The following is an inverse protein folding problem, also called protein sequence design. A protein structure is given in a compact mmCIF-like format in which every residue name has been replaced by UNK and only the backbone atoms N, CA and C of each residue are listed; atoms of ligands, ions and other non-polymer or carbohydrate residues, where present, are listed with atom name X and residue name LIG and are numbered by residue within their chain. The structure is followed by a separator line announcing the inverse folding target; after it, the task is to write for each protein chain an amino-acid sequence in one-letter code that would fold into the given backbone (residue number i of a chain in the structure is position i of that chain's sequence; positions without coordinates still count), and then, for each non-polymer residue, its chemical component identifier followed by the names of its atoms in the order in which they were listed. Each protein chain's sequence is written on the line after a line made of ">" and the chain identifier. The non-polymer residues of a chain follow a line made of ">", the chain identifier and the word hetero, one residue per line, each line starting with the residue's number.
data_IF_825948015529
#
_entry.id   IF_825948015529
#
_cell.length_a   1.000
_cell.length_b   1.000
_cell.length_c   1.000
_cell.angle_alpha   90.00
_cell.angle_beta   90.00
_cell.angle_gamma   90.00
#
_symmetry.space_group_name_H-M   'P 1'
#
loop_
_entity.id
_entity.type
_entity.pdbx_description
1 polymer ?
#
# COMPACT_ATOMS: atom_id res chain seq x y z
N UNK A 1 -2.29 32.16 0.00
CA UNK A 1 -3.84 32.55 -0.25
C UNK A 1 -4.64 31.07 -0.15
N UNK A 2 -5.68 31.11 0.75
CA UNK A 2 -6.55 29.65 1.34
C UNK A 2 -6.55 28.77 -0.26
N UNK A 3 -6.12 27.52 -0.18
CA UNK A 3 -6.68 26.56 -0.92
C UNK A 3 -8.18 26.47 -0.91
N UNK A 4 -8.89 26.74 -1.38
CA UNK A 4 -10.52 26.94 -1.23
C UNK A 4 -10.81 25.03 -1.79
N UNK A 5 -11.14 24.37 -0.85
CA UNK A 5 -11.25 23.12 -1.24
C UNK A 5 -12.84 23.00 -1.46
N UNK A 6 -13.32 22.89 -2.84
CA UNK A 6 -14.81 22.93 -3.36
C UNK A 6 -15.16 21.37 -2.39
N UNK A 7 -16.31 22.41 -1.29
CA UNK A 7 -17.12 21.31 -1.19
C UNK A 7 -18.39 20.91 -1.94
N UNK A 8 -18.00 19.77 -2.42
CA UNK A 8 -19.68 19.01 -3.24
C UNK A 8 -20.44 18.61 -1.64
N UNK A 9 -21.69 18.88 -2.65
CA UNK A 9 -22.73 18.46 -1.29
C UNK A 9 -23.35 17.27 -0.63
N UNK A 10 -23.36 17.38 0.97
CA UNK A 10 -23.56 15.91 1.49
C UNK A 10 -24.47 15.11 0.95
N UNK A 11 -24.02 13.63 0.56
CA UNK A 11 -24.79 12.93 0.25
C UNK A 11 -25.25 12.50 1.64
N UNK A 12 -26.86 12.37 1.47
CA UNK A 12 -27.73 11.65 2.50
C UNK A 12 -27.85 10.58 2.65
N UNK A 13 -27.38 10.01 4.11
CA UNK A 13 -27.46 8.84 4.37
C UNK A 13 -28.75 8.46 4.79
N UNK A 14 -29.51 7.39 3.82
CA UNK A 14 -31.02 6.73 4.74
C UNK A 14 -30.96 6.30 5.78
N UNK A 15 -31.56 6.83 6.85
CA UNK A 15 -31.84 6.11 8.47
C UNK A 15 -32.25 4.02 8.06
N UNK A 16 -31.47 3.76 8.54
CA UNK A 16 -32.22 2.53 7.90
C UNK A 16 -33.48 1.90 9.21
N UNK A 17 -34.48 1.84 8.78
CA UNK A 17 -35.49 1.32 9.20
C UNK A 17 -35.27 -0.51 9.82
N UNK A 18 -35.83 -0.60 10.92
CA UNK A 18 -35.70 -1.70 12.00
C UNK A 18 -36.86 -2.83 11.05
N UNK A 19 -35.85 -3.97 11.38
CA UNK A 19 -36.67 -5.02 10.77
C UNK A 19 -35.86 -6.67 11.50
N UNK A 20 -36.34 -7.24 11.86
CA UNK A 20 -36.05 -9.02 12.15
C UNK A 20 -34.83 -9.65 11.79
N UNK A 21 -34.66 -9.44 13.80
CA UNK A 21 -33.32 -10.70 14.32
C UNK A 21 -33.49 -12.00 13.40
N UNK A 22 -32.56 -12.79 12.32
CA UNK A 22 -32.41 -13.72 12.46
C UNK A 22 -31.04 -14.87 13.56
N UNK A 23 -31.40 -15.29 14.18
CA UNK A 23 -30.55 -16.18 14.84
C UNK A 23 -29.41 -16.69 13.71
N UNK A 24 -27.92 -15.95 13.83
CA UNK A 24 -26.87 -17.27 13.43
C UNK A 24 -26.38 -18.72 14.26
N UNK A 25 -26.23 -19.66 13.79
CA UNK A 25 -25.61 -20.45 14.50
C UNK A 25 -24.60 -20.16 15.19
N UNK A 26 -24.49 -20.66 16.14
CA UNK A 26 -22.89 -20.62 17.30
C UNK A 26 -21.38 -21.21 16.46
N UNK A 27 -20.20 -20.86 16.58
CA UNK A 27 -19.05 -21.15 16.14
C UNK A 27 -18.93 -22.33 16.56
N UNK A 28 -18.41 -23.66 15.48
CA UNK A 28 -17.80 -24.77 15.40
C UNK A 28 -16.06 -24.39 16.17
N UNK A 29 -15.68 -25.48 17.38
CA UNK A 29 -14.47 -25.41 18.02
C UNK A 29 -13.45 -24.75 17.07
N UNK A 30 -12.06 -24.10 17.65
CA UNK A 30 -11.33 -23.43 16.55
C UNK A 30 -10.29 -24.49 16.71
N UNK A 31 -9.22 -24.25 15.50
CA UNK A 31 -8.33 -24.92 15.28
C UNK A 31 -6.98 -24.65 16.60
N UNK A 32 -6.83 -26.04 17.83
CA UNK A 32 -5.52 -25.21 18.49
C UNK A 32 -4.30 -25.32 17.51
N UNK A 33 -3.66 -23.62 17.82
CA UNK A 33 -2.85 -22.85 17.34
C UNK A 33 -1.19 -23.19 18.21
N UNK A 34 -0.68 -23.51 17.87
CA UNK A 34 1.12 -24.13 18.59
C UNK A 34 1.34 -22.24 19.04
N UNK A 35 1.28 -22.21 20.22
CA UNK A 35 1.82 -20.92 21.17
C UNK A 35 3.65 -20.77 20.33
N UNK A 36 3.42 -19.29 19.96
CA UNK A 36 5.20 -18.88 19.91
C UNK A 36 5.68 -18.63 21.05
N UNK A 37 6.86 -19.47 20.87
CA UNK A 37 7.77 -19.53 22.17
C UNK A 37 9.42 -19.39 21.92
N UNK A 38 9.89 -18.19 21.94
CA UNK A 38 11.17 -17.49 21.88
C UNK A 38 12.08 -18.50 22.55
N UNK A 39 12.61 -19.14 21.94
CA UNK A 39 13.76 -19.77 22.94
C UNK A 39 15.00 -19.32 23.39
N UNK A 40 14.32 -18.97 24.59
CA UNK A 40 15.63 -18.26 25.98
C UNK A 40 16.46 -19.27 26.40
N UNK A 41 17.34 -19.57 25.72
CA UNK A 41 18.19 -20.25 26.59
C UNK A 41 19.24 -19.41 27.89
N UNK A 42 18.58 -19.32 28.74
CA UNK A 42 19.02 -18.80 30.05
C UNK A 42 19.86 -19.71 31.09
N UNK A 43 21.40 -19.87 31.07
CA UNK A 43 22.24 -20.09 31.61
C UNK A 43 22.57 -19.61 32.80
N UNK A 44 22.35 -19.74 34.53
CA UNK A 44 22.46 -19.02 35.45
C UNK A 44 23.70 -20.26 35.96
N UNK A 45 25.20 -19.50 36.02
CA UNK A 45 25.89 -18.43 36.85
C UNK A 45 26.99 -18.41 37.46
N UNK A 46 27.54 -17.86 37.98
CA UNK A 46 28.39 -17.54 39.50
C UNK A 46 29.99 -17.61 38.95
N UNK A 47 30.72 -16.59 38.96
CA UNK A 47 32.40 -16.38 39.36
C UNK A 47 33.32 -15.71 39.47
N UNK A 48 33.02 -13.95 40.10
CA UNK A 48 34.57 -12.96 39.92
C UNK A 48 35.42 -14.40 40.02
N UNK A 49 37.02 -13.76 39.12
CA UNK A 49 38.13 -13.45 40.22
C UNK A 49 39.07 -12.87 38.85
N UNK A 50 39.52 -11.53 39.84
CA UNK A 50 40.46 -10.51 38.76
C UNK A 50 41.31 -10.53 37.99
N UNK A 51 42.29 -8.81 37.77
CA UNK A 51 42.93 -8.79 36.71
C UNK A 51 44.31 -8.84 36.70
N UNK A 52 44.63 -9.13 35.75
CA UNK A 52 45.90 -8.16 35.68
C UNK A 52 47.06 -8.79 34.58
N UNK A 53 47.61 -7.86 33.50
CA UNK A 53 48.25 -8.14 32.23
C UNK A 53 49.61 -9.01 32.03
N UNK A 54 50.22 -9.00 31.41
CA UNK A 54 51.69 -8.92 30.57
C UNK A 54 52.29 -10.16 29.91
N UNK A 55 52.71 -9.87 28.63
CA UNK A 55 53.24 -10.81 27.44
C UNK A 55 54.29 -11.73 28.12
N UNK A 56 54.46 -12.92 26.76
CA UNK A 56 55.44 -12.53 25.99
C UNK A 56 55.22 -14.13 25.21
N UNK A 57 56.12 -13.73 24.09
CA UNK A 57 55.91 -14.44 23.00
C UNK A 57 56.44 -15.61 22.83
N UNK A 58 55.87 -17.04 22.38
CA UNK A 58 56.98 -17.54 21.39
C UNK A 58 55.87 -18.80 20.43
N UNK A 59 56.09 -18.85 19.22
CA UNK A 59 55.43 -19.83 18.22
C UNK A 59 55.19 -21.27 19.11
N UNK A 60 54.17 -22.33 18.13
CA UNK A 60 54.02 -23.47 17.74
C UNK A 60 52.63 -23.70 17.42
N UNK A 61 52.57 -24.01 16.13
CA UNK A 61 51.86 -24.99 15.59
C UNK A 61 50.06 -25.41 15.77
N UNK A 62 49.91 -24.83 14.30
CA UNK A 62 48.28 -25.32 13.27
C UNK A 62 47.33 -25.94 14.22
N UNK A 63 46.28 -25.70 15.12
CA UNK A 63 45.63 -26.54 14.60
C UNK A 63 43.86 -25.16 14.51
N UNK A 64 43.24 -25.83 13.11
CA UNK A 64 42.01 -25.02 12.62
C UNK A 64 41.22 -24.69 13.67
N UNK A 65 40.58 -23.70 14.43
CA UNK A 65 39.29 -23.43 14.58
C UNK A 65 38.14 -23.18 13.61
N UNK A 66 37.54 -24.08 13.14
CA UNK A 66 36.30 -23.72 12.29
C UNK A 66 35.23 -22.87 13.33
N UNK A 67 35.13 -21.42 12.94
CA UNK A 67 34.42 -20.63 13.00
C UNK A 67 32.80 -21.30 12.89
N UNK A 68 32.02 -21.53 13.60
CA UNK A 68 30.61 -21.90 14.03
C UNK A 68 30.54 -20.78 13.24
N UNK A 69 29.45 -20.89 12.12
CA UNK A 69 28.70 -20.25 10.94
C UNK A 69 27.20 -19.77 11.74
N UNK A 70 27.01 -18.49 12.35
CA UNK A 70 25.73 -17.78 12.97
C UNK A 70 24.73 -18.27 12.10
N UNK A 71 23.57 -19.09 12.35
CA UNK A 71 22.36 -19.88 11.38
C UNK A 71 21.75 -18.69 11.07
N UNK A 72 21.91 -18.90 9.16
CA UNK A 72 21.57 -18.53 8.26
C UNK A 72 19.98 -19.08 8.49
N UNK A 73 18.79 -18.34 9.08
CA UNK A 73 17.86 -18.43 8.82
C UNK A 73 17.06 -18.87 7.32
N UNK A 74 17.68 -20.00 6.71
CA UNK A 74 17.07 -20.16 5.05
C UNK A 74 15.61 -20.14 4.92
N UNK A 75 15.08 -18.61 4.76
CA UNK A 75 13.67 -18.82 4.11
C UNK A 75 13.26 -19.67 2.96
N UNK A 76 12.05 -19.66 2.66
CA UNK A 76 11.95 -20.39 1.28
C UNK A 76 11.92 -19.61 0.11
N UNK A 77 12.19 -18.45 -0.17
CA UNK A 77 12.78 -17.76 -1.62
C UNK A 77 14.21 -18.73 -1.92
N UNK A 78 13.85 -19.63 -2.16
CA UNK A 78 14.78 -20.59 -3.11
C UNK A 78 15.86 -20.56 -2.73
N UNK A 79 17.12 -20.50 -1.85
CA UNK A 79 18.31 -20.54 -1.79
C UNK A 79 19.03 -19.34 -2.08
N UNK A 80 18.72 -18.00 -2.51
CA UNK A 80 19.17 -17.10 -2.89
C UNK A 80 18.42 -15.41 -2.01
N UNK A 81 17.76 -15.56 -1.27
CA UNK A 81 17.50 -14.09 -0.69
C UNK A 81 17.75 -14.35 0.62
N UNK A 82 18.25 -13.07 1.24
CA UNK A 82 19.04 -12.80 2.63
C UNK A 82 18.19 -11.85 3.16
N UNK A 83 18.18 -12.02 4.46
CA UNK A 83 17.30 -10.73 5.42
C UNK A 83 18.27 -10.01 6.29
N UNK A 84 18.09 -8.90 5.78
CA UNK A 84 19.10 -7.79 6.85
C UNK A 84 18.56 -7.05 7.81
N UNK A 85 18.94 -6.24 8.63
CA UNK A 85 18.43 -5.03 9.25
C UNK A 85 17.69 -4.05 8.28
N UNK A 86 18.24 -3.75 7.40
CA UNK A 86 17.73 -2.59 6.76
C UNK A 86 17.77 -1.27 7.12
N UNK A 87 17.00 -0.19 6.41
CA UNK A 87 16.67 1.13 7.01
C UNK A 87 15.36 2.04 7.21
N UNK A 88 15.51 2.50 8.64
CA UNK A 88 14.19 3.12 8.42
C UNK A 88 13.58 3.99 7.59
N UNK A 89 14.72 4.77 6.98
CA UNK A 89 14.56 5.84 5.57
C UNK A 89 14.85 4.92 4.20
N UNK A 90 14.38 5.43 2.93
CA UNK A 90 12.71 6.32 3.02
C UNK A 90 11.70 5.30 3.33
N UNK A 91 10.61 5.46 3.61
CA UNK A 91 9.56 5.00 3.92
C UNK A 91 8.89 4.06 2.47
N UNK A 92 7.92 3.16 2.36
CA UNK A 92 7.93 2.34 1.44
C UNK A 92 8.82 1.45 1.15
N UNK A 93 8.58 0.63 -0.21
CA UNK A 93 9.83 0.02 -0.78
C UNK A 93 10.52 0.91 -1.66
N UNK A 94 11.88 0.20 -1.46
CA UNK A 94 12.85 1.05 -2.42
C UNK A 94 13.87 -0.06 -2.79
N UNK A 95 14.00 -0.10 -4.08
CA UNK A 95 15.24 -0.55 -4.71
C UNK A 95 16.59 0.03 -4.68
N UNK A 96 17.54 -0.75 -3.99
CA UNK A 96 18.99 -0.47 -3.83
C UNK A 96 19.57 -1.13 -4.71
N UNK A 97 21.03 -1.26 -4.70
CA UNK A 97 21.93 -2.13 -5.31
C UNK A 97 21.69 -3.69 -4.27
N UNK A 98 20.98 -4.57 -5.26
CA UNK A 98 21.65 -6.00 -4.75
C UNK A 98 20.64 -6.45 -4.13
N UNK A 99 19.68 -5.48 -3.90
CA UNK A 99 17.79 -6.15 -3.20
C UNK A 99 16.96 -4.63 -2.81
N UNK A 100 15.87 -4.93 -2.13
CA UNK A 100 15.04 -3.77 -1.77
C UNK A 100 14.90 -3.82 -0.41
N UNK A 101 14.93 -2.30 -0.43
CA UNK A 101 14.61 -1.62 1.29
C UNK A 101 12.97 -1.56 1.52
N UNK A 102 12.91 -2.25 2.68
CA UNK A 102 11.17 -2.21 3.08
C UNK A 102 11.22 -1.48 4.32
N UNK A 103 10.55 0.03 4.32
CA UNK A 103 9.89 0.63 5.74
C UNK A 103 8.70 1.19 5.53
N UNK A 104 8.00 0.38 7.22
CA UNK A 104 6.92 1.14 7.13
C UNK A 104 6.41 1.30 8.67
N UNK A 105 5.65 2.87 9.14
CA UNK A 105 5.60 2.92 10.31
C UNK A 105 4.40 2.46 10.73
N UNK A 106 5.02 2.06 11.97
CA UNK A 106 3.27 1.37 12.99
C UNK A 106 3.82 1.49 14.30
N UNK A 107 3.62 2.62 15.13
CA UNK A 107 3.82 3.14 16.59
C UNK A 107 2.91 1.66 17.65
N UNK A 108 1.45 1.40 17.77
CA UNK A 108 1.09 0.51 18.02
C UNK A 108 1.43 -1.00 18.19
N UNK A 109 2.16 -1.15 16.53
CA UNK A 109 2.71 -3.24 16.82
C UNK A 109 3.67 -3.52 17.60
N UNK A 110 3.25 -4.56 18.28
CA UNK A 110 4.36 -5.73 18.57
C UNK A 110 5.32 -6.51 17.85
N UNK A 111 4.74 -7.09 17.12
CA UNK A 111 5.44 -7.57 15.84
C UNK A 111 5.16 -7.21 14.46
N UNK A 112 6.09 -7.46 13.38
CA UNK A 112 5.78 -7.22 12.34
C UNK A 112 6.33 -8.14 11.23
N UNK A 113 5.77 -9.13 10.24
CA UNK A 113 6.15 -9.51 9.39
C UNK A 113 6.12 -8.98 7.21
N UNK A 114 7.11 -8.93 7.25
CA UNK A 114 6.68 -8.58 5.52
C UNK A 114 6.41 -9.87 4.83
N UNK A 115 5.24 -9.91 4.15
CA UNK A 115 4.06 -10.73 3.45
C UNK A 115 5.05 -10.18 1.89
N UNK A 116 5.02 -11.67 0.92
CA UNK A 116 5.48 -11.52 -0.02
C UNK A 116 4.88 -12.36 -1.16
N UNK A 117 4.29 -11.96 -2.69
CA UNK A 117 3.22 -12.69 -3.17
C UNK A 117 4.05 -12.88 -4.30
N UNK A 118 3.36 -13.83 -5.19
CA UNK A 118 3.78 -14.22 -6.83
C UNK A 118 2.12 -13.83 -7.11
N UNK A 119 1.97 -13.18 -8.43
CA UNK A 119 0.98 -12.38 -9.09
C UNK A 119 -0.30 -13.36 -8.51
N UNK A 120 0.18 -15.07 -9.09
CA UNK A 120 -0.96 -16.15 -8.90
C UNK A 120 -1.63 -16.65 -7.43
N UNK A 121 -0.55 -16.16 -6.70
CA UNK A 121 -0.73 -16.45 -4.96
C UNK A 121 -2.01 -15.53 -4.89
N UNK A 122 -1.23 -14.49 -4.57
CA UNK A 122 -2.62 -13.01 -5.04
C UNK A 122 -3.87 -13.01 -5.35
N UNK A 123 -3.82 -13.65 -6.72
CA UNK A 123 -5.13 -14.08 -7.13
C UNK A 123 -6.37 -15.16 -6.25
N UNK A 124 -5.31 -16.06 -5.12
CA UNK A 124 -6.19 -17.04 -4.69
C UNK A 124 -5.84 -16.51 -3.27
N UNK A 125 -5.57 -15.44 -2.64
CA UNK A 125 -5.61 -14.67 -1.67
C UNK A 125 -4.85 -15.25 -0.68
N UNK A 126 -3.29 -16.19 -1.14
CA UNK A 126 -2.44 -17.01 -0.35
C UNK A 126 -1.24 -16.07 -0.44
N UNK A 127 -0.27 -15.82 0.65
CA UNK A 127 1.03 -15.52 1.44
C UNK A 127 1.69 -16.53 0.19
N UNK A 128 2.84 -15.86 -0.32
CA UNK A 128 3.84 -17.09 -0.83
C UNK A 128 4.97 -17.31 -0.03
N UNK A 129 5.70 -16.20 0.64
CA UNK A 129 6.44 -16.46 1.69
C UNK A 129 6.12 -15.07 2.97
N UNK A 130 6.37 -15.45 4.09
CA UNK A 130 6.76 -14.60 5.23
C UNK A 130 7.80 -14.62 5.68
N UNK A 131 8.12 -12.85 5.87
CA UNK A 131 9.31 -12.56 6.42
C UNK A 131 9.46 -11.80 7.84
N UNK A 132 9.38 -12.31 8.97
CA UNK A 132 9.31 -11.84 10.33
C UNK A 132 10.19 -11.47 10.40
N UNK A 133 9.87 -10.14 10.99
CA UNK A 133 10.98 -8.71 11.40
C UNK A 133 10.99 -8.66 12.94
N UNK A 134 12.38 -8.91 12.97
CA UNK A 134 12.62 -8.66 14.34
C UNK A 134 12.84 -7.59 14.93
N UNK A 135 12.20 -7.42 16.51
CA UNK A 135 12.00 -6.09 16.71
C UNK A 135 13.02 -5.56 17.29
N UNK A 136 14.09 -5.78 17.35
CA UNK A 136 15.57 -5.46 18.03
C UNK A 136 16.32 -5.29 16.83
N UNK A 137 16.55 -5.82 15.62
CA UNK A 137 17.19 -5.34 14.38
C UNK A 137 16.33 -4.48 13.42
N UNK A 138 15.39 -5.00 12.94
CA UNK A 138 14.38 -4.47 12.17
C UNK A 138 13.70 -3.44 12.39
N UNK A 139 13.66 -2.87 13.63
CA UNK A 139 13.03 -1.67 14.02
C UNK A 139 13.77 0.00 14.83
N UNK A 140 13.78 0.53 13.61
CA UNK A 140 14.02 2.29 14.45
C UNK A 140 13.16 2.87 14.64
N UNK A 141 12.71 3.36 16.45
CA UNK A 141 11.59 3.92 17.12
C UNK A 141 10.22 3.40 16.53
N UNK A 142 9.51 3.96 15.60
CA UNK A 142 7.97 3.32 15.30
C UNK A 142 8.20 2.78 13.79
N UNK A 143 9.63 2.81 13.51
CA UNK A 143 9.51 2.30 11.92
C UNK A 143 9.85 0.82 11.94
N UNK A 144 9.60 0.32 11.10
CA UNK A 144 9.49 -1.27 11.23
C UNK A 144 10.36 -1.32 9.21
N UNK A 145 11.22 -2.41 9.37
CA UNK A 145 12.80 -2.15 8.50
C UNK A 145 13.19 -3.60 8.13
N UNK A 146 13.47 -3.62 6.49
CA UNK A 146 14.56 -4.99 6.33
C UNK A 146 14.78 -4.31 4.60
N UNK A 147 16.04 -4.94 5.32
CA UNK A 147 16.17 -5.10 3.48
C UNK A 147 16.83 -6.47 3.11
N UNK A 148 15.79 -7.04 2.07
CA UNK A 148 15.97 -8.05 1.54
C UNK A 148 16.88 -8.06 0.28
N UNK A 149 18.37 -8.83 0.49
CA UNK A 149 18.74 -9.02 -0.59
C UNK A 149 18.35 -10.23 -1.11
N UNK A 150 18.90 -10.42 -2.67
CA UNK A 150 18.29 -10.88 -3.71
C UNK A 150 17.41 -10.49 -5.39
N UNK A 151 17.33 -11.55 -5.93
CA UNK A 151 15.65 -10.52 -7.09
C UNK A 151 14.86 -11.25 -6.27
N UNK A 152 13.71 -9.55 -6.28
CA UNK A 152 12.43 -10.11 -5.82
C UNK A 152 11.38 -9.38 -7.27
N UNK A 153 11.91 -9.66 -8.21
CA UNK A 153 11.25 -9.31 -9.59
C UNK A 153 9.81 -10.10 -9.62
N UNK A 154 9.32 -9.10 -10.24
CA UNK A 154 7.70 -9.83 -9.99
C UNK A 154 6.78 -10.20 -9.14
N UNK A 155 7.45 -10.10 -8.07
CA UNK A 155 6.70 -9.94 -6.58
C UNK A 155 6.36 -9.19 -6.12
N UNK A 156 5.32 -9.76 -5.11
CA UNK A 156 4.13 -8.00 -4.49
C UNK A 156 4.78 -8.68 -3.35
N UNK A 157 3.87 -6.91 -2.35
CA UNK A 157 4.16 -6.99 -0.95
C UNK A 157 3.54 -6.53 -0.14
N UNK A 158 3.08 -6.82 0.98
CA UNK A 158 1.94 -6.19 2.17
C UNK A 158 3.08 -6.75 3.41
N UNK A 159 2.02 -6.30 4.15
CA UNK A 159 2.50 -6.50 5.93
C UNK A 159 1.47 -6.93 6.64
N UNK A 160 2.07 -7.77 7.66
CA UNK A 160 1.20 -8.17 9.02
C UNK A 160 1.44 -7.89 10.03
N UNK A 161 0.77 -6.97 11.04
CA UNK A 161 1.11 -6.34 11.96
C UNK A 161 0.57 -7.48 13.35
N UNK A 162 1.29 -6.97 14.20
CA UNK A 162 0.66 -8.10 15.48
C UNK A 162 0.51 -6.91 16.44
N UNK A 163 -0.55 -7.14 17.90
CA UNK A 163 -1.06 -5.77 18.52
C UNK A 163 -2.05 -6.04 19.27
N UNK A 164 -2.53 -5.01 19.37
CA UNK A 164 -3.99 -4.81 20.65
C UNK A 164 -4.88 -4.77 19.33
N UNK A 165 -6.07 -6.03 19.26
CA UNK A 165 -6.80 -6.08 19.15
C UNK A 165 -8.14 -5.52 19.66
N UNK A 166 -8.41 -4.02 19.70
CA UNK A 166 -9.68 -3.75 20.70
C UNK A 166 -10.40 -2.80 19.81
N UNK A 167 -11.07 -2.87 19.01
CA UNK A 167 -11.70 -1.70 17.82
C UNK A 167 -12.72 -0.78 18.58
N UNK A 168 -13.77 -1.28 20.24
CA UNK A 168 -13.56 -0.22 20.94
C UNK A 168 -13.16 0.80 21.21
N UNK A 169 -12.17 0.22 21.60
CA UNK A 169 -10.78 1.51 22.01
C UNK A 169 -9.74 2.07 20.97
N UNK A 170 -10.12 1.80 19.28
CA UNK A 170 -9.89 2.17 18.45
C UNK A 170 -8.57 1.48 17.80
N UNK A 171 -8.09 0.47 18.31
CA UNK A 171 -7.11 -0.44 18.14
C UNK A 171 -7.57 -2.00 17.44
N UNK A 172 -6.66 -1.75 15.89
CA UNK A 172 -7.40 -2.69 15.05
C UNK A 172 -6.23 -3.87 14.27
N UNK A 173 -4.77 -3.63 15.70
CA UNK A 173 -3.93 -4.72 15.06
C UNK A 173 -4.06 -5.73 14.84
N UNK A 174 -4.17 -6.48 13.94
CA UNK A 174 -4.78 -7.92 14.01
C UNK A 174 -3.66 -8.82 12.49
N UNK A 175 -2.87 -10.11 13.36
CA UNK A 175 -2.30 -10.52 12.38
C UNK A 175 -2.64 -11.19 11.51
N UNK A 176 -3.90 -11.54 11.01
CA UNK A 176 -4.74 -12.37 10.33
C UNK A 176 -4.96 -11.53 8.99
N UNK A 177 -4.82 -10.59 9.29
CA UNK A 177 -4.86 -9.57 7.67
C UNK A 177 -3.75 -9.20 7.54
N UNK A 178 -3.02 -9.65 5.99
CA UNK A 178 -2.56 -8.46 5.37
C UNK A 178 -3.03 -7.06 4.72
N UNK A 179 -2.16 -6.37 5.11
CA UNK A 179 -2.11 -5.18 4.75
C UNK A 179 -1.46 -4.08 3.80
N UNK A 180 -1.81 -3.45 2.86
CA UNK A 180 -0.89 -2.85 1.88
C UNK A 180 0.21 -1.54 2.61
N UNK A 181 1.20 -1.38 1.90
CA UNK A 181 2.12 -0.51 2.58
C UNK A 181 1.34 1.03 2.35
N UNK A 182 0.95 1.94 2.92
CA UNK A 182 0.73 3.12 2.44
C UNK A 182 1.55 3.86 1.84
N UNK A 183 3.06 3.53 1.88
CA UNK A 183 3.58 3.78 0.61
C UNK A 183 3.78 3.80 -0.67
N UNK A 184 3.25 2.44 -0.51
CA UNK A 184 3.12 1.50 -2.07
C UNK A 184 3.37 2.87 -3.64
N UNK A 185 4.02 2.32 -4.39
CA UNK A 185 4.01 3.18 -5.47
C UNK A 185 3.59 2.41 -6.76
N UNK A 186 2.21 1.28 -6.43
CA UNK A 186 1.34 0.59 -7.41
C UNK A 186 0.55 -0.79 -6.12
N UNK A 187 -0.68 -0.32 -6.53
CA UNK A 187 -1.59 -1.62 -5.80
C UNK A 187 -1.88 -2.36 -6.85
N UNK A 188 -1.73 -3.71 -6.34
CA UNK A 188 -2.44 -4.88 -7.39
C UNK A 188 -3.28 -5.38 -6.45
N UNK A 189 -4.58 -5.35 -7.27
CA UNK A 189 -5.54 -6.48 -6.84
C UNK A 189 -6.54 -7.05 -8.19
N UNK A 190 -7.14 -5.78 -8.51
CA UNK A 190 -8.39 -6.85 -9.86
C UNK A 190 -7.12 -5.71 -10.94
N UNK A 191 -7.52 -6.80 -12.17
CA UNK A 191 -6.63 -5.94 -13.51
C UNK A 191 -7.87 -4.95 -14.53
N UNK A 192 -9.19 -5.47 -13.81
CA UNK A 192 -9.77 -4.46 -15.41
C UNK A 192 -11.11 -4.05 -14.55
N UNK A 193 -11.27 -2.42 -14.80
CA UNK A 193 -12.70 -2.04 -14.22
C UNK A 193 -13.61 -2.08 -14.25
N UNK A 194 -15.09 -2.42 -12.99
CA UNK A 194 -15.78 -2.92 -12.90
C UNK A 194 -16.10 -4.48 -12.86
N UNK A 195 -14.58 -5.35 -12.74
CA UNK A 195 -15.00 -6.81 -12.86
C UNK A 195 -14.61 -7.19 -11.66
N UNK A 196 -15.44 -7.72 -10.72
CA UNK A 196 -14.96 -8.37 -9.69
C UNK A 196 -13.65 -9.48 -9.68
N UNK A 197 -13.43 -9.83 -8.32
CA UNK A 197 -12.71 -11.11 -8.23
C UNK A 197 -13.77 -12.29 -8.08
N UNK A 198 -12.84 -13.52 -8.08
CA UNK A 198 -13.16 -14.89 -8.18
C UNK A 198 -14.04 -14.72 -6.48
N UNK A 199 -14.98 -15.54 -6.88
CA UNK A 199 -16.21 -15.81 -6.05
C UNK A 199 -17.16 -14.39 -5.56
N UNK A 200 -17.39 -13.15 -6.61
CA UNK A 200 -17.84 -11.98 -6.31
C UNK A 200 -17.45 -11.26 -5.57
N UNK A 201 -16.28 -10.93 -5.50
CA UNK A 201 -15.01 -10.61 -3.89
C UNK A 201 -14.83 -8.92 -5.00
N UNK A 202 -15.30 -8.30 -3.89
CA UNK A 202 -15.24 -6.70 -4.26
C UNK A 202 -13.87 -6.04 -3.87
N UNK A 203 -13.46 -6.85 -2.63
CA UNK A 203 -12.60 -6.57 -1.90
C UNK A 203 -11.86 -7.93 -1.66
N UNK A 204 -10.86 -8.31 -2.96
CA UNK A 204 -9.88 -9.24 -2.67
C UNK A 204 -8.67 -8.62 -2.09
N UNK A 205 -7.36 -9.85 -1.95
CA UNK A 205 -6.08 -9.29 -1.42
C UNK A 205 -6.28 -8.32 -2.12
N UNK A 206 -4.76 -7.59 -1.66
CA UNK A 206 -4.54 -6.25 -2.20
C UNK A 206 -2.97 -6.12 -2.10
N UNK A 207 -1.93 -6.31 -2.69
CA UNK A 207 -0.11 -6.01 -2.14
C UNK A 207 0.29 -4.67 -2.79
N UNK A 208 1.07 -4.09 -2.66
CA UNK A 208 2.23 -3.06 -3.03
C UNK A 208 2.78 -4.24 -4.27
N UNK A 209 3.25 -2.81 -5.36
CA UNK A 209 4.30 -3.67 -6.50
C UNK A 209 5.64 -3.38 -5.86
N UNK A 210 6.31 -4.22 -5.83
CA UNK A 210 8.60 -3.83 -5.63
C UNK A 210 8.39 -3.34 -6.58
N UNK A 211 9.26 -2.22 -6.51
CA UNK A 211 10.37 -1.24 -7.70
C UNK A 211 11.16 -2.25 -8.15
N UNK A 212 11.42 -2.03 -9.34
CA UNK A 212 12.81 -2.53 -10.19
C UNK A 212 13.94 -1.49 -9.43
N UNK A 213 15.38 -1.94 -9.49
CA UNK A 213 16.45 -0.82 -9.52
C UNK A 213 16.44 -0.20 -10.79
N UNK A 214 16.75 0.88 -10.92
CA UNK A 214 17.43 1.79 -12.03
C UNK A 214 15.96 2.19 -13.00
N UNK A 215 14.50 1.96 -12.62
CA UNK A 215 13.52 1.61 -13.40
C UNK A 215 13.25 4.01 -13.48
N UNK A 216 14.08 3.79 -15.00
CA UNK A 216 13.79 5.07 -15.49
C UNK A 216 12.80 5.35 -16.62
N UNK A 217 11.64 6.28 -16.30
CA UNK A 217 11.34 7.11 -17.03
C UNK A 217 11.39 8.04 -18.18
N UNK A 218 11.72 7.79 -19.49
CA UNK A 218 12.32 8.60 -20.22
C UNK A 218 11.09 10.42 -20.17
N UNK A 219 11.59 11.05 -19.63
CA UNK A 219 11.06 12.47 -19.82
C UNK A 219 10.98 13.32 -20.99
N UNK A 220 11.81 12.73 -22.09
CA UNK A 220 12.51 13.50 -22.98
C UNK A 220 12.45 15.33 -22.76
N UNK A 221 13.21 15.23 -21.81
CA UNK A 221 13.18 16.74 -21.40
C UNK A 221 12.44 17.48 -20.77
N UNK A 222 11.18 17.14 -20.58
CA UNK A 222 9.62 17.82 -20.08
C UNK A 222 9.89 17.59 -18.29
N UNK A 223 9.40 19.13 -18.58
CA UNK A 223 9.41 20.15 -17.03
C UNK A 223 7.73 20.77 -16.80
N UNK A 224 7.58 20.90 -15.97
CA UNK A 224 6.76 21.52 -15.26
C UNK A 224 6.53 23.06 -15.83
N UNK A 225 5.10 23.48 -16.17
CA UNK A 225 4.99 24.49 -17.44
C UNK A 225 5.49 25.80 -16.70
N UNK A 226 4.65 25.50 -15.58
CA UNK A 226 4.04 26.93 -14.41
C UNK A 226 3.64 28.26 -14.95
N UNK A 227 2.83 27.62 -15.49
CA UNK A 227 1.88 29.42 -15.92
C UNK A 227 1.43 30.12 -14.56
N UNK A 228 1.27 31.60 -14.75
CA UNK A 228 0.39 32.19 -13.42
C UNK A 228 -0.48 31.42 -13.36
N UNK A 229 -1.02 31.41 -11.67
CA UNK A 229 -2.36 31.05 -12.04
C UNK A 229 -3.50 31.76 -12.38
N UNK A 230 -3.65 33.06 -12.55
CA UNK A 230 -4.22 33.89 -13.27
C UNK A 230 -4.70 33.67 -14.77
N UNK A 231 -3.79 32.98 -15.23
CA UNK A 231 -4.04 33.25 -16.84
C UNK A 231 -4.43 31.67 -16.99
N UNK A 232 -5.26 30.95 -15.78
CA UNK A 232 -4.97 29.37 -16.41
C UNK A 232 -6.41 29.57 -16.58
N UNK A 233 -6.91 28.57 -18.01
CA UNK A 233 -8.17 28.14 -18.37
C UNK A 233 -8.50 26.51 -17.82
N UNK A 234 -8.93 26.34 -16.62
CA UNK A 234 -9.01 24.64 -16.04
C UNK A 234 -10.16 24.01 -16.56
N UNK A 235 -10.00 22.36 -17.42
CA UNK A 235 -10.70 21.81 -17.72
C UNK A 235 -10.61 20.72 -16.53
N UNK A 236 -12.38 20.51 -15.51
CA UNK A 236 -12.33 19.59 -15.08
C UNK A 236 -12.69 18.00 -15.70
N UNK A 237 -11.96 17.22 -15.33
CA UNK A 237 -12.35 15.90 -16.20
C UNK A 237 -12.26 14.65 -15.54
N UNK A 238 -13.09 13.27 -15.74
CA UNK A 238 -12.95 12.48 -15.26
C UNK A 238 -12.24 11.49 -16.51
N UNK A 239 -10.55 11.08 -16.16
CA UNK A 239 -10.03 10.35 -16.62
C UNK A 239 -10.55 9.19 -17.34
N UNK A 240 -11.51 8.08 -17.21
CA UNK A 240 -12.12 6.84 -17.44
C UNK A 240 -13.47 7.75 -19.03
N UNK A 241 -13.96 8.47 -17.86
CA UNK A 241 -15.38 9.48 -18.73
C UNK A 241 -15.47 9.97 -19.83
N UNK A 242 -14.05 10.23 -19.57
CA UNK A 242 -13.49 11.43 -21.35
C UNK A 242 -13.32 10.40 -22.60
N UNK A 243 -12.52 9.47 -22.53
CA UNK A 243 -12.64 8.57 -23.90
C UNK A 243 -13.48 7.24 -23.37
N UNK A 244 -14.49 7.12 -22.95
CA UNK A 244 -14.99 5.25 -22.96
C UNK A 244 -15.79 5.14 -23.92
N UNK A 245 -16.80 5.79 -23.86
CA UNK A 245 -17.93 5.52 -25.02
C UNK A 245 -17.14 5.64 -26.75
N UNK A 246 -17.67 4.74 -27.05
CA UNK A 246 -17.45 3.70 -28.66
C UNK A 246 -17.14 5.68 -29.27
N UNK A 247 -18.13 6.34 -29.51
CA UNK A 247 -17.86 7.80 -30.05
C UNK A 247 -16.31 7.82 -30.28
N UNK A 248 -15.55 7.96 -29.18
CA UNK A 248 -14.09 8.34 -28.73
C UNK A 248 -13.03 8.06 -29.77
N UNK A 249 -13.30 6.42 -30.29
CA UNK A 249 -12.78 5.84 -31.54
C UNK A 249 -11.42 5.95 -31.21
N UNK A 250 -10.69 5.33 -29.76
CA UNK A 250 -9.71 5.31 -29.27
C UNK A 250 -9.04 4.08 -28.97
N UNK A 251 -8.21 3.39 -29.47
CA UNK A 251 -7.72 2.04 -29.12
C UNK A 251 -7.76 1.58 -27.77
N UNK A 252 -7.32 2.81 -26.76
CA UNK A 252 -7.90 1.83 -25.18
C UNK A 252 -8.95 2.76 -24.56
N UNK A 253 -10.13 2.87 -24.70
CA UNK A 253 -10.86 3.66 -24.21
C UNK A 253 -11.37 4.10 -22.54
N UNK A 254 -11.15 5.08 -22.07
CA UNK A 254 -10.81 4.74 -20.51
C UNK A 254 -9.94 4.93 -19.91
N UNK A 255 -8.84 4.85 -20.64
CA UNK A 255 -7.66 5.09 -20.20
C UNK A 255 -6.28 6.09 -19.84
N UNK A 256 -5.18 6.25 -19.36
CA UNK A 256 -4.46 7.34 -19.45
C UNK A 256 -3.85 7.09 -20.54
N UNK A 257 -3.61 6.28 -21.97
CA UNK A 257 -3.41 6.41 -23.18
C UNK A 257 -4.27 6.83 -23.80
N UNK A 258 -5.48 6.09 -23.32
CA UNK A 258 -6.61 6.48 -24.72
C UNK A 258 -7.15 8.22 -24.11
N UNK A 259 -6.94 8.55 -22.85
CA UNK A 259 -6.99 10.12 -22.70
C UNK A 259 -6.09 10.93 -23.56
N UNK A 260 -4.77 10.29 -23.89
CA UNK A 260 -3.68 10.71 -24.04
C UNK A 260 -4.04 11.33 -25.93
N UNK A 261 -4.75 10.18 -26.22
CA UNK A 261 -4.84 10.37 -28.26
C UNK A 261 -5.90 11.77 -28.34
N UNK A 262 -6.85 12.44 -26.89
CA UNK A 262 -7.09 13.08 -26.98
C UNK A 262 -7.38 14.79 -26.92
N UNK A 263 -5.82 14.64 -26.37
CA UNK A 263 -5.45 15.84 -25.64
C UNK A 263 -5.29 16.74 -26.78
N UNK A 264 -5.12 16.70 -28.05
CA UNK A 264 -4.94 17.61 -29.01
C UNK A 264 -6.76 18.24 -29.06
N UNK A 265 -7.53 18.10 -28.64
CA UNK A 265 -8.95 18.34 -29.05
C UNK A 265 -9.18 19.18 -27.64
N UNK A 266 -8.44 18.78 -26.56
CA UNK A 266 -8.06 19.86 -25.68
C UNK A 266 -7.05 20.94 -26.10
N UNK A 267 -6.59 21.18 -26.71
CA UNK A 267 -5.85 22.25 -27.06
C UNK A 267 -6.55 23.13 -28.28
N UNK A 268 -7.19 22.43 -28.91
CA UNK A 268 -7.51 22.65 -29.99
C UNK A 268 -9.12 23.73 -29.30
N UNK A 269 -9.60 23.32 -28.06
CA UNK A 269 -10.71 24.09 -27.33
C UNK A 269 -9.78 25.26 -26.24
N UNK A 270 -8.69 25.37 -26.40
CA UNK A 270 -8.14 26.13 -25.90
C UNK A 270 -7.60 26.63 -24.67
N UNK A 271 -8.00 25.37 -23.55
CA UNK A 271 -7.82 25.26 -22.40
C UNK A 271 -5.85 24.29 -22.11
N UNK A 272 -5.54 25.06 -20.97
CA UNK A 272 -3.87 25.33 -20.80
C UNK A 272 -3.84 24.70 -19.23
N UNK A 273 -4.45 23.84 -18.71
CA UNK A 273 -4.79 23.15 -17.52
C UNK A 273 -5.87 22.04 -17.11
N UNK A 274 -5.71 20.77 -16.93
CA UNK A 274 -6.25 20.13 -16.82
C UNK A 274 -6.87 19.66 -15.21
N UNK A 275 -8.15 19.68 -14.44
CA UNK A 275 -7.94 18.76 -13.45
C UNK A 275 -8.59 17.62 -13.50
N UNK A 276 -8.09 16.51 -13.53
CA UNK A 276 -8.10 15.00 -12.81
C UNK A 276 -8.63 14.62 -11.59
N UNK A 277 -10.19 15.13 -11.76
CA UNK A 277 -11.05 13.91 -11.06
C UNK A 277 -10.29 12.55 -10.58
N UNK A 278 -9.70 12.11 -8.85
CA UNK A 278 -9.18 11.33 -8.34
C UNK A 278 -8.78 10.29 -9.14
N UNK A 279 -7.39 10.52 -9.37
CA UNK A 279 -6.63 9.09 -9.83
C UNK A 279 -5.47 8.37 -8.87
N UNK A 280 -6.04 8.95 -7.74
CA UNK A 280 -5.25 7.66 -7.15
C UNK A 280 -5.59 5.96 -6.68
N UNK A 281 -5.35 5.26 -5.83
CA UNK A 281 -5.83 3.71 -6.35
C UNK A 281 -7.27 4.24 -5.47
N UNK A 282 -8.71 3.69 -6.12
CA UNK A 282 -9.60 3.37 -5.23
C UNK A 282 -10.41 2.46 -6.08
N UNK A 283 -11.29 1.94 -5.05
CA UNK A 283 -12.05 0.92 -5.32
C UNK A 283 -13.35 1.16 -5.95
N UNK A 284 -13.84 0.86 -7.27
CA UNK A 284 -14.85 1.34 -8.35
C UNK A 284 -16.15 0.82 -7.58
N UNK A 285 -16.06 -0.34 -7.15
CA UNK A 285 -16.87 -1.66 -6.99
C UNK A 285 -17.41 -1.55 -5.05
N UNK A 286 -16.80 -0.44 -4.41
CA UNK A 286 -17.13 -0.57 -3.00
C UNK A 286 -18.19 -1.01 -2.72
N UNK A 287 -19.68 -0.03 -3.68
CA UNK A 287 -20.73 -0.21 -3.43
C UNK A 287 -21.43 -1.07 -4.16
N UNK A 288 -20.93 -2.17 -4.68
CA UNK A 288 -21.48 -2.97 -5.75
C UNK A 288 -21.95 -4.30 -5.15
N UNK A 289 -22.06 -4.44 -3.46
CA UNK A 289 -22.49 -5.13 -2.57
C UNK A 289 -23.71 -5.30 -2.60
N UNK A 290 -24.28 -4.06 -3.10
CA UNK A 290 -25.42 -3.95 -2.49
C UNK A 290 -26.64 -3.31 -3.32
N UNK A 291 -26.16 -2.95 -4.44
CA UNK A 291 -26.43 -2.26 -5.89
C UNK A 291 -25.55 -2.55 -6.82
N UNK A 292 -26.54 -1.96 -8.25
CA UNK A 292 -25.98 -1.94 -9.37
C UNK A 292 -24.56 -0.37 -9.79
N UNK A 293 -24.82 0.12 -8.06
CA UNK A 293 -23.80 1.40 -8.46
C UNK A 293 -22.45 1.30 -8.04
N UNK A 294 -21.65 2.00 -8.77
CA UNK A 294 -20.41 1.93 -8.37
C UNK A 294 -19.66 3.40 -8.28
N UNK A 295 -18.17 3.06 -7.85
CA UNK A 295 -17.90 4.55 -7.60
C UNK A 295 -17.10 5.10 -8.35
N UNK A 296 -18.22 5.67 -9.30
CA UNK A 296 -17.21 6.16 -10.62
C UNK A 296 -16.42 7.21 -10.10
N UNK A 297 -16.62 7.93 -9.50
CA UNK A 297 -15.59 9.27 -9.33
C UNK A 297 -14.08 8.85 -8.65
N UNK A 298 -14.14 7.98 -7.67
CA UNK A 298 -13.11 7.83 -6.62
C UNK A 298 -12.80 8.85 -5.54
N UNK A 299 -13.68 9.33 -5.53
CA UNK A 299 -13.93 10.19 -3.11
C UNK A 299 -13.82 8.48 -2.43
N UNK A 300 -12.52 8.20 -2.58
CA UNK A 300 -12.93 7.10 -1.54
C UNK A 300 -11.41 6.29 -2.01
N UNK A 301 -10.33 6.83 -1.76
CA UNK A 301 -8.68 6.78 -1.79
C UNK A 301 -8.25 5.54 -1.04
N UNK A 302 -7.59 4.67 -1.71
CA UNK A 302 -6.76 3.20 -0.16
C UNK A 302 -5.75 3.53 -0.79
N UNK A 303 -5.31 4.55 -1.72
CA UNK A 303 -3.63 4.60 -1.81
C UNK A 303 -3.21 5.83 -2.46
N UNK A 304 -2.27 6.24 -1.50
CA UNK A 304 -1.94 7.92 -2.06
C UNK A 304 -0.56 7.74 -2.77
N UNK A 305 0.22 6.92 -2.90
CA UNK A 305 1.39 6.94 -3.64
C UNK A 305 1.01 6.15 -5.13
N UNK A 306 -0.02 5.62 -5.52
CA UNK A 306 -0.09 4.65 -6.38
C UNK A 306 -1.56 5.40 -6.86
N UNK A 307 -1.03 5.34 -8.79
CA UNK A 307 -1.86 5.77 -9.75
C UNK A 307 -3.32 4.56 -10.10
N UNK A 308 -4.34 4.69 -9.99
CA UNK A 308 -5.76 4.03 -9.91
C UNK A 308 -5.40 2.84 -11.79
N UNK A 309 -4.74 1.59 -10.83
CA UNK A 309 -4.18 0.46 -11.86
C UNK A 309 -5.22 0.09 -12.94
N UNK A 310 -6.34 0.65 -12.38
CA UNK A 310 -7.58 0.02 -13.74
C UNK A 310 -8.24 1.31 -14.96
N UNK A 311 -7.45 2.21 -14.17
CA UNK A 311 -7.03 3.32 -15.65
C UNK A 311 -6.18 3.12 -16.90
N UNK A 312 -5.15 2.16 -16.88
CA UNK A 312 -4.56 1.58 -17.79
C UNK A 312 -4.65 0.41 -18.70
N UNK A 313 -4.09 0.76 -19.94
CA UNK A 313 -3.98 -0.22 -21.00
C UNK A 313 -3.71 -1.56 -20.84
N UNK A 314 -2.71 -1.55 -19.61
CA UNK A 314 -2.11 -2.82 -19.28
C UNK A 314 -2.89 -3.56 -18.43
N UNK A 315 -3.30 -2.83 -17.31
CA UNK A 315 -4.14 -3.23 -16.36
C UNK A 315 -2.68 -4.03 -15.31
N UNK A 316 -3.01 -4.76 -15.17
CA UNK A 316 -1.89 -5.76 -13.77
C UNK A 316 -0.96 -6.23 -14.50
N UNK A 317 -0.69 -6.60 -15.83
CA UNK A 317 0.05 -7.49 -16.34
C UNK A 317 1.83 -7.31 -15.79
N UNK A 318 1.85 -5.93 -16.03
CA UNK A 318 3.41 -5.36 -15.84
C UNK A 318 3.26 -5.38 -13.79
N UNK A 319 2.83 -6.07 -13.37
CA UNK A 319 2.58 -5.76 -11.72
C UNK A 319 2.88 -4.07 -11.46
N UNK A 320 1.36 -3.19 -12.55
CA UNK A 320 1.00 -2.40 -12.31
C UNK A 320 2.22 -1.05 -12.21
N UNK A 321 3.11 -1.27 -12.91
CA UNK A 321 4.57 -0.66 -13.46
C UNK A 321 4.08 0.30 -14.39
N UNK A 322 2.90 -0.18 -15.40
CA UNK A 322 1.93 0.22 -16.28
C UNK A 322 1.26 1.59 -15.72
N UNK A 323 0.63 1.37 -15.09
CA UNK A 323 -0.13 2.79 -13.86
C UNK A 323 0.98 3.73 -13.81
N UNK A 324 1.96 3.63 -13.03
CA UNK A 324 2.65 4.50 -13.33
C UNK A 324 3.53 5.61 -14.13
N UNK A 325 4.00 4.44 -15.63
CA UNK A 325 4.17 4.77 -16.59
C UNK A 325 3.51 5.81 -17.96
N UNK A 326 2.50 5.01 -17.76
CA UNK A 326 1.26 5.95 -18.58
C UNK A 326 0.46 7.15 -17.92
N UNK A 327 0.57 6.98 -16.57
CA UNK A 327 0.61 8.37 -15.86
C UNK A 327 1.17 9.40 -16.50
N UNK A 328 2.95 9.03 -16.14
CA UNK A 328 3.83 9.79 -16.48
C UNK A 328 3.71 10.22 -17.75
N UNK A 329 3.24 9.39 -18.78
CA UNK A 329 3.29 9.86 -20.21
C UNK A 329 2.00 10.61 -20.68
N UNK A 330 0.99 10.37 -19.81
CA UNK A 330 0.36 11.45 -19.86
C UNK A 330 0.02 13.18 -19.20
N UNK A 331 1.23 13.04 -18.55
CA UNK A 331 1.77 14.16 -18.30
C UNK A 331 2.72 14.67 -19.08
N UNK A 332 3.21 14.29 -19.67
CA UNK A 332 4.39 13.77 -20.40
C UNK A 332 3.68 14.78 -22.09
N UNK A 333 2.60 14.39 -21.99
CA UNK A 333 1.92 14.35 -23.72
C UNK A 333 1.04 15.82 -23.11
N UNK A 334 0.31 16.18 -22.39
CA UNK A 334 -0.02 17.08 -21.91
C UNK A 334 0.74 18.00 -22.06
N UNK A 335 1.84 18.53 -21.27
CA UNK A 335 3.26 19.57 -21.32
C UNK A 335 3.31 19.55 -22.59
N UNK A 336 4.17 18.81 -23.16
CA UNK A 336 4.23 19.13 -24.78
C UNK A 336 3.21 20.16 -25.74
N UNK A 337 1.44 19.65 -24.91
CA UNK A 337 0.63 20.73 -25.85
C UNK A 337 0.32 21.80 -24.85
N UNK A 338 1.06 21.99 -24.13
CA UNK A 338 1.15 23.36 -23.49
C UNK A 338 -0.32 23.81 -22.20
N UNK A 339 -0.20 22.38 -21.53
CA UNK A 339 -1.54 21.84 -20.43
C UNK A 339 -0.85 21.62 -19.39
N UNK A 340 -1.46 21.87 -18.69
CA UNK A 340 -0.46 22.08 -17.33
C UNK A 340 -1.78 20.99 -16.50
N UNK A 341 -1.30 20.03 -15.37
CA UNK A 341 -1.84 18.78 -14.84
C UNK A 341 -2.17 19.19 -13.21
N UNK A 342 -3.53 19.22 -12.99
CA UNK A 342 -4.08 19.19 -11.57
C UNK A 342 -4.26 17.97 -11.22
N UNK A 343 -4.18 17.14 -10.03
CA UNK A 343 -4.59 16.39 -9.49
C UNK A 343 -6.12 16.64 -8.08
N UNK A 344 -6.84 16.14 -8.60
CA UNK A 344 -8.04 16.26 -7.34
C UNK A 344 -7.76 14.88 -6.37
N UNK A 345 -6.85 15.70 -4.80
CA UNK A 345 -6.49 14.71 -3.84
C UNK A 345 -7.57 14.94 -2.59
N UNK A 346 -7.63 13.64 -2.17
CA UNK A 346 -8.90 13.70 -0.86
C UNK A 346 -8.13 13.13 0.24
N UNK A 347 -7.50 13.82 0.57
CA UNK A 347 -6.77 13.50 2.12
C UNK A 347 -7.20 13.66 3.25
N UNK A 348 -8.71 13.84 3.71
CA UNK A 348 -9.85 14.21 4.21
C UNK A 348 -10.43 12.57 5.21
N UNK A 349 -10.43 11.85 4.19
CA UNK A 349 -11.00 10.38 4.17
C UNK A 349 -10.13 9.24 3.32
N UNK A 350 -10.25 7.76 3.59
CA UNK A 350 -9.82 7.22 2.87
C UNK A 350 -11.32 5.65 2.33
N UNK A 351 -10.69 4.52 1.37
CA UNK A 351 -11.34 3.72 1.38
C UNK A 351 -12.06 2.83 2.89
N UNK A 352 -11.10 2.97 3.82
CA UNK A 352 -11.41 2.22 5.30
C UNK A 352 -12.44 2.33 5.79
N UNK A 353 -13.57 3.30 5.84
CA UNK A 353 -14.60 4.60 6.38
C UNK A 353 -14.56 3.87 7.43
N UNK A 354 -15.75 3.91 8.00
CA UNK A 354 -15.69 3.46 9.67
C UNK A 354 -15.22 2.07 9.84
N UNK A 355 -16.07 1.80 11.49
CA UNK A 355 -15.49 0.64 12.24
C UNK A 355 -16.23 -0.50 11.17
N UNK A 356 -16.92 -0.18 10.21
CA UNK A 356 -17.86 -1.59 9.68
C UNK A 356 -17.14 -1.43 8.06
N UNK A 357 -16.17 -0.76 7.66
CA UNK A 357 -15.42 -0.85 6.32
C UNK A 357 -14.33 -1.73 6.68
N UNK A 358 -13.55 -1.87 5.62
CA UNK A 358 -12.71 -3.01 5.61
C UNK A 358 -11.44 -2.61 5.91
N UNK A 359 -10.52 -3.61 6.67
CA UNK A 359 -8.71 -3.41 6.89
C UNK A 359 -7.99 -3.46 5.54
N UNK A 360 -7.60 -2.18 5.08
CA UNK A 360 -6.85 -2.39 4.17
C UNK A 360 -5.33 -2.00 4.47
N UNK A 361 -5.55 -0.96 5.06
CA UNK A 361 -3.62 -0.09 5.17
C UNK A 361 -3.37 0.24 6.39
N UNK A 362 -4.08 1.66 6.61
CA UNK A 362 -3.76 2.46 7.73
C UNK A 362 -4.40 1.80 8.38
N UNK A 363 -5.91 1.46 8.87
CA UNK A 363 -6.83 1.14 10.19
C UNK A 363 -5.67 -0.26 10.57
N UNK A 364 -5.25 -1.04 9.89
CA UNK A 364 -4.40 -2.46 10.29
C UNK A 364 -2.82 -2.09 10.17
N UNK A 365 -2.36 -0.90 9.59
CA UNK A 365 -1.30 -0.39 10.54
C UNK A 365 -1.09 0.28 11.38
N UNK A 366 -1.97 0.81 11.40
CA UNK A 366 -2.19 2.30 13.02
C UNK A 366 -3.36 3.03 12.97
N UNK A 367 -4.40 2.21 13.54
CA UNK A 367 -5.34 3.21 13.66
C UNK A 367 -5.79 4.43 13.99
N UNK A 368 -5.10 4.41 15.33
CA UNK A 368 -4.88 5.43 16.21
C UNK A 368 -4.16 6.95 15.97
N UNK A 369 -3.20 6.82 14.84
CA UNK A 369 -2.25 7.53 14.37
C UNK A 369 -2.90 8.49 12.81
N UNK A 370 -3.50 7.39 11.92
CA UNK A 370 -3.67 7.58 10.75
C UNK A 370 -5.36 8.50 10.91
N UNK A 371 -5.97 7.65 12.06
CA UNK A 371 -7.34 8.39 11.84
C UNK A 371 -8.02 9.39 12.86
N UNK A 372 -8.45 10.03 13.08
CA UNK A 372 -9.15 11.01 13.69
C UNK A 372 -10.50 10.31 15.19
N UNK A 373 -9.88 10.13 15.93
CA UNK A 373 -11.04 9.21 17.18
C UNK A 373 -11.79 10.10 17.81
N UNK A 374 -13.08 9.47 18.35
CA UNK A 374 -13.50 10.17 18.92
C UNK A 374 -13.22 9.71 20.50
N UNK A 375 -13.15 10.32 21.32
CA UNK A 375 -12.49 10.25 23.30
C UNK A 375 -13.34 9.00 23.29
N UNK A 376 -12.93 8.65 24.01
CA UNK A 376 -13.63 7.46 24.78
C UNK A 376 -14.41 7.98 25.77
N UNK A 377 -15.94 8.41 25.81
CA UNK A 377 -16.32 8.57 26.84
C UNK A 377 -17.12 6.91 27.37
N UNK A 378 -17.86 6.91 28.53
CA UNK A 378 -18.24 5.80 29.08
C UNK A 378 -19.06 5.20 28.05
N UNK A 379 -19.24 3.90 28.15
CA UNK A 379 -19.44 2.69 27.30
C UNK A 379 -19.67 2.64 25.85
N UNK A 380 -19.42 3.88 25.41
CA UNK A 380 -19.52 3.92 23.94
C UNK A 380 -18.04 3.71 22.82
N UNK A 381 -17.83 2.97 21.85
CA UNK A 381 -16.98 2.80 21.06
C UNK A 381 -16.49 3.77 20.53
N UNK A 382 -15.31 4.37 20.41
CA UNK A 382 -13.92 4.44 19.61
C UNK A 382 -14.78 4.67 18.26
N UNK A 383 -15.40 5.76 17.56
CA UNK A 383 -15.98 6.02 16.39
C UNK A 383 -14.93 6.72 15.37
N UNK A 384 -14.38 6.11 14.08
CA UNK A 384 -14.12 7.04 13.18
C UNK A 384 -14.34 7.95 12.71
N UNK A 385 -13.71 9.34 12.80
CA UNK A 385 -14.52 10.80 12.76
C UNK A 385 -14.41 10.86 11.25
N UNK A 386 -15.52 10.29 10.44
CA UNK A 386 -15.25 10.58 8.99
C UNK A 386 -15.34 12.01 8.59
N UNK A 387 -14.93 12.90 8.12
CA UNK A 387 -15.19 14.01 7.46
C UNK A 387 -15.75 13.54 6.51
N UNK A 388 -16.38 13.48 5.93
CA UNK A 388 -17.51 13.35 4.79
C UNK A 388 -18.06 14.56 3.89
#
# INVERSE_FOLDING_TARGET
>A
MTMMAMAKAPCLCARPSLAARTRRPGPGPAPRLRRWRPNATAGKGVGEVCAAVVEVATKAEDEGEEDEPVAEDRYALGGACRVLAGMPTPLGATALAGGVNFAVYSGGATAAALCLFTPEDLKADRVTEEVPLDPLMNRTGNVWHVFIEGELQDMLYGYRFDGTFAPHCGHYLDVSNVVVDPYAKAVISRGEYGVPARGNNCWPQMAGMIPLPYSTFDWEGDLPLRYPQKDLVIYEMHLRGFTKHDSSNVEHPGTFIGAVSKLDYLKELGVNCIELMPCHEFNELEYSTSSSKMNFWGYSTINFFSPMTRYTSGGIKNCGRDAINEFKTFVREAHKRGIEVILDVVFNHTAEGNENGPILSFRGVDNTTYYMLAPKVRDLSCCVIVLS
#
